data_IF_138719793104
#
_entry.id   IF_138719793104
#
_cell.length_a   1.000
_cell.length_b   1.000
_cell.length_c   1.000
_cell.angle_alpha   90.00
_cell.angle_beta   90.00
_cell.angle_gamma   90.00
#
_symmetry.space_group_name_H-M   'P 1'
#
loop_
_entity.id
_entity.type
_entity.pdbx_description
1 polymer ?
#
# COMPACT_ATOMS: atom_id res chain seq x y z
N UNK A 1 -6.63 0.00 16.99
CA UNK A 1 -5.71 0.50 16.84
C UNK A 1 -5.94 1.91 16.64
N UNK A 2 -5.17 3.10 17.85
CA UNK A 2 -5.71 4.24 17.73
C UNK A 2 -6.15 4.76 16.60
N UNK A 3 -6.89 6.04 16.70
CA UNK A 3 -7.37 6.39 15.26
C UNK A 3 -6.68 7.15 14.78
N UNK A 4 -5.21 7.89 15.13
CA UNK A 4 -4.33 8.43 14.74
C UNK A 4 -3.68 7.53 13.22
N UNK A 5 -3.29 6.14 14.05
CA UNK A 5 -2.73 5.33 13.10
C UNK A 5 -3.59 4.65 11.61
N UNK A 6 -5.13 4.66 12.54
CA UNK A 6 -5.81 4.24 11.29
C UNK A 6 -5.75 5.14 10.13
N UNK A 7 -5.84 6.39 10.57
CA UNK A 7 -5.71 7.75 9.07
C UNK A 7 -4.16 7.72 8.27
N UNK A 8 -3.15 7.52 8.83
CA UNK A 8 -1.94 7.11 8.53
C UNK A 8 -1.51 5.96 7.78
N UNK A 9 -2.60 4.92 7.72
CA UNK A 9 -2.20 3.52 7.24
C UNK A 9 -3.62 3.68 5.82
N UNK A 10 -4.09 4.70 5.65
CA UNK A 10 -4.94 4.94 4.87
C UNK A 10 -3.83 6.15 3.95
N UNK A 11 -2.86 6.44 3.93
CA UNK A 11 -1.74 7.15 3.34
C UNK A 11 -0.51 5.83 2.82
N UNK A 12 -0.75 5.17 3.18
CA UNK A 12 0.19 3.90 2.96
C UNK A 12 -0.02 3.42 1.53
N UNK A 13 1.06 3.14 1.09
CA UNK A 13 1.15 2.72 -0.25
C UNK A 13 0.41 0.91 -0.34
N UNK A 14 1.87 0.79 0.97
CA UNK A 14 1.81 -0.68 0.98
C UNK A 14 0.37 -1.48 1.56
N UNK A 15 0.07 -0.67 2.47
CA UNK A 15 -1.35 -1.22 2.47
C UNK A 15 -2.79 -1.67 1.27
N UNK A 16 -2.50 -0.88 0.79
CA UNK A 16 -3.12 -0.92 -0.89
C UNK A 16 -2.54 -2.24 -1.74
N UNK A 17 -1.25 -2.23 -1.59
CA UNK A 17 -0.32 -3.32 -2.71
C UNK A 17 -0.52 -4.83 -1.49
N UNK A 18 -0.47 -4.74 -0.77
CA UNK A 18 -0.81 -6.00 0.39
C UNK A 18 -2.27 -6.68 0.66
N UNK A 19 -2.97 -5.87 0.10
CA UNK A 19 -4.46 -6.22 -0.18
C UNK A 19 -4.80 -6.46 -1.89
N UNK A 20 -4.37 -5.71 -2.51
CA UNK A 20 -4.43 -6.28 -4.11
C UNK A 20 -3.56 -7.72 -4.13
N UNK A 21 -2.11 -7.66 -3.60
CA UNK A 21 -1.55 -8.63 -3.58
C UNK A 21 -2.16 -10.32 -2.91
N UNK A 22 -2.76 -10.07 -2.09
CA UNK A 22 -3.44 -11.59 -1.29
C UNK A 22 -4.62 -11.62 -1.51
N UNK A 23 -5.34 -10.74 -2.29
CA UNK A 23 -6.49 -11.03 -3.12
C UNK A 23 -6.43 -11.99 -4.45
N UNK A 24 -5.12 -11.42 -4.82
CA UNK A 24 -5.40 -12.18 -6.42
C UNK A 24 -4.30 -13.59 -5.81
N UNK A 25 -4.06 -13.40 -5.02
CA UNK A 25 -3.01 -14.93 -4.51
C UNK A 25 -3.65 -16.09 -4.32
N UNK A 26 -4.58 -15.39 -3.38
CA UNK A 26 -5.08 -16.17 -2.37
C UNK A 26 -6.79 -16.82 -2.93
N UNK A 27 -7.48 -15.98 -3.82
CA UNK A 27 -8.82 -16.58 -4.15
C UNK A 27 -8.56 -17.37 -4.93
N UNK A 28 -9.29 -18.70 -4.56
CA UNK A 28 -9.65 -19.97 -5.55
C UNK A 28 -8.67 -20.59 -4.90
N UNK A 29 -8.13 -20.45 -4.05
CA UNK A 29 -7.02 -21.52 -3.54
C UNK A 29 -7.30 -22.55 -2.27
N UNK A 30 -6.96 -23.36 -2.64
CA UNK A 30 -7.39 -24.58 -1.41
C UNK A 30 -5.60 -25.14 -0.58
N UNK A 31 -5.98 -25.13 0.47
CA UNK A 31 -5.49 -25.46 1.42
C UNK A 31 -5.38 -27.00 1.94
N UNK A 32 -4.21 -27.81 2.15
CA UNK A 32 -4.23 -29.09 2.45
C UNK A 32 -3.07 -28.94 4.01
N UNK A 33 -3.50 -30.30 5.11
CA UNK A 33 -3.05 -30.04 5.95
C UNK A 33 -2.16 -31.42 6.14
N UNK A 34 -1.26 -31.03 7.27
CA UNK A 34 -0.97 -32.78 7.52
C UNK A 34 -2.27 -33.28 9.01
N UNK A 35 -1.58 -34.51 9.26
CA UNK A 35 -2.30 -35.27 9.93
C UNK A 35 -2.20 -34.72 11.51
N UNK A 36 -1.56 -33.93 11.53
CA UNK A 36 -0.47 -33.26 12.79
C UNK A 36 -1.90 -32.19 13.25
N UNK A 37 -1.81 -31.31 12.25
CA UNK A 37 -2.56 -30.04 11.69
C UNK A 37 -4.41 -30.38 11.80
N UNK A 38 -4.29 -31.31 11.86
CA UNK A 38 -6.35 -31.18 11.80
C UNK A 38 -7.18 -31.18 13.12
N UNK A 39 -7.77 -30.58 13.02
CA UNK A 39 -8.78 -30.41 14.43
C UNK A 39 -9.45 -31.54 14.29
N UNK A 40 -9.96 -31.54 15.72
CA UNK A 40 -10.44 -33.16 16.37
C UNK A 40 -11.91 -34.04 15.29
N UNK A 41 -12.29 -32.88 15.04
CA UNK A 41 -13.37 -32.83 13.54
C UNK A 41 -12.94 -33.60 11.87
N UNK A 42 -11.72 -33.73 11.92
CA UNK A 42 -11.03 -34.29 10.66
C UNK A 42 -10.71 -32.93 9.83
N UNK A 43 -11.29 -31.77 10.21
CA UNK A 43 -10.90 -30.69 9.09
C UNK A 43 -9.40 -29.71 9.34
N UNK A 44 -8.81 -29.10 8.43
CA UNK A 44 -7.85 -27.83 8.47
C UNK A 44 -8.41 -26.96 9.32
N UNK A 45 -7.53 -26.60 10.35
CA UNK A 45 -7.72 -25.13 10.76
C UNK A 45 -8.24 -24.21 9.79
N UNK A 46 -7.30 -23.94 8.34
CA UNK A 46 -7.92 -23.23 7.23
C UNK A 46 -7.62 -24.01 6.14
N UNK A 47 -8.61 -24.32 5.35
CA UNK A 47 -8.39 -24.70 4.20
C UNK A 47 -8.86 -23.73 2.96
N UNK A 48 -9.12 -22.87 2.69
CA UNK A 48 -9.21 -22.02 1.73
C UNK A 48 -8.47 -20.96 1.62
N UNK A 49 -7.96 -19.92 0.84
CA UNK A 49 -7.55 -19.09 0.75
C UNK A 49 -8.66 -17.73 0.89
N UNK A 50 -10.03 -18.21 0.46
CA UNK A 50 -11.11 -16.82 1.06
C UNK A 50 -10.58 -16.55 2.84
N UNK A 51 -10.36 -17.62 3.66
CA UNK A 51 -10.62 -17.92 4.75
C UNK A 51 -9.32 -17.21 5.12
N UNK A 52 -8.18 -17.41 5.00
CA UNK A 52 -7.39 -16.28 5.06
C UNK A 52 -7.64 -15.14 4.75
N UNK A 53 -8.16 -14.81 3.52
CA UNK A 53 -8.86 -13.13 3.24
C UNK A 53 -9.26 -12.80 4.52
N UNK A 54 -10.17 -13.22 5.01
CA UNK A 54 -11.63 -12.51 5.95
C UNK A 54 -10.58 -12.68 7.32
N UNK A 55 -9.74 -13.48 7.50
CA UNK A 55 -8.69 -13.72 8.52
C UNK A 55 -8.24 -12.25 8.75
N UNK A 56 -7.05 -11.92 8.04
CA UNK A 56 -6.85 -10.89 7.62
C UNK A 56 -7.57 -9.51 7.69
N UNK A 57 -8.93 -9.70 7.29
CA UNK A 57 -9.73 -8.55 6.48
C UNK A 57 -8.75 -7.97 5.14
N UNK A 58 -8.81 -8.66 4.44
CA UNK A 58 -8.04 -8.59 3.46
C UNK A 58 -9.13 -8.94 2.38
N UNK A 59 -10.06 -9.26 2.41
CA UNK A 59 -11.35 -9.74 1.04
C UNK A 59 -11.63 -8.56 0.50
N UNK A 60 -11.44 -7.96 0.54
CA UNK A 60 -11.75 -6.32 0.22
C UNK A 60 -11.70 -6.04 -1.23
N UNK A 61 -12.57 -5.85 -2.48
CA UNK A 61 -12.36 -5.25 -3.86
C UNK A 61 -11.30 -5.34 -4.41
N UNK A 62 -10.64 -6.48 -4.56
CA UNK A 62 -8.85 -6.03 -5.80
C UNK A 62 -9.29 -5.01 -6.58
N UNK A 63 -10.26 -4.69 -7.75
CA UNK A 63 -9.61 -3.82 -8.95
C UNK A 63 -9.73 -2.50 -7.53
N UNK A 64 -10.38 -2.46 -6.97
CA UNK A 64 -10.47 -1.29 -5.96
C UNK A 64 -9.22 -0.67 -5.22
N UNK A 65 -8.89 -1.54 -4.60
CA UNK A 65 -7.52 -1.57 -3.69
C UNK A 65 -5.88 -0.94 -5.08
N UNK A 66 -6.42 -1.71 -6.47
CA UNK A 66 -5.37 -1.61 -7.19
C UNK A 66 -5.54 -0.09 -7.44
N UNK A 67 -6.82 0.49 -7.65
CA UNK A 67 -7.49 1.83 -8.31
C UNK A 67 -6.76 3.10 -7.28
N UNK A 68 -7.21 2.47 -6.09
CA UNK A 68 -6.43 3.37 -4.88
C UNK A 68 -4.85 3.29 -4.94
N UNK A 69 -4.22 2.63 -5.35
CA UNK A 69 -2.87 2.29 -5.13
C UNK A 69 -2.50 3.19 -5.59
N UNK A 70 -2.57 3.14 -7.58
CA UNK A 70 -2.64 4.14 -8.45
C UNK A 70 -2.53 5.13 -8.10
N UNK A 71 -3.97 5.84 -7.61
CA UNK A 71 -3.94 7.15 -7.18
C UNK A 71 -2.89 7.67 -6.01
N UNK A 72 -2.50 7.13 -5.37
CA UNK A 72 -1.88 7.27 -3.57
C UNK A 72 -0.49 7.82 -4.62
N UNK A 73 0.31 6.56 -5.41
CA UNK A 73 1.41 7.01 -5.74
C UNK A 73 1.31 7.90 -7.07
N UNK A 74 0.29 8.65 -8.01
CA UNK A 74 0.28 9.38 -8.53
C UNK A 74 0.35 10.72 -7.57
N UNK A 75 -0.52 10.66 -6.44
CA UNK A 75 -0.38 11.85 -5.48
C UNK A 75 0.66 12.16 -4.84
N UNK A 76 1.60 11.37 -4.58
CA UNK A 76 3.32 10.94 -4.02
C UNK A 76 4.22 12.13 -4.82
N UNK A 77 4.06 11.58 -6.18
CA UNK A 77 5.06 11.91 -7.04
C UNK A 77 4.52 13.11 -7.57
N UNK A 78 3.57 14.18 -7.44
CA UNK A 78 2.77 15.09 -7.95
C UNK A 78 3.62 16.15 -6.33
N UNK A 79 3.19 15.92 -5.48
CA UNK A 79 3.95 16.19 -4.27
C UNK A 79 5.60 16.37 -4.38
N UNK A 80 6.49 14.65 -4.81
CA UNK A 80 7.90 15.19 -5.10
C UNK A 80 8.26 16.09 -6.15
N UNK A 81 7.44 16.02 -6.92
CA UNK A 81 7.65 16.97 -8.06
C UNK A 81 7.84 18.06 -7.77
N UNK A 82 6.31 18.49 -7.03
CA UNK A 82 6.41 20.23 -6.96
C UNK A 82 7.13 20.59 -5.68
N UNK A 83 7.77 19.87 -4.84
CA UNK A 83 8.84 20.10 -3.68
C UNK A 83 9.96 20.49 -4.33
N UNK A 84 10.44 19.63 -5.36
CA UNK A 84 11.90 19.69 -5.92
C UNK A 84 11.79 20.99 -6.75
N UNK A 85 10.75 20.85 -8.14
CA UNK A 85 10.45 22.50 -8.46
C UNK A 85 10.62 23.22 -7.48
N UNK A 86 10.03 23.65 -6.56
CA UNK A 86 9.99 25.06 -5.96
C UNK A 86 11.35 24.82 -5.34
N UNK A 87 12.45 24.11 -5.25
CA UNK A 87 13.69 23.79 -4.61
C UNK A 87 14.49 24.54 -5.52
N UNK A 88 14.46 24.13 -6.98
CA UNK A 88 14.69 24.38 -7.55
C UNK A 88 14.97 25.66 -9.05
N UNK A 89 13.37 26.37 -8.66
CA UNK A 89 13.26 27.46 -9.07
C UNK A 89 13.66 28.23 -7.74
N UNK A 90 13.98 28.59 -6.42
CA UNK A 90 14.57 29.13 -5.29
C UNK A 90 16.19 29.20 -5.57
N UNK A 91 16.35 28.04 -6.11
CA UNK A 91 17.96 27.75 -6.18
C UNK A 91 18.50 28.88 -7.22
N UNK A 92 17.69 29.03 -8.76
CA UNK A 92 17.96 30.08 -9.61
C UNK A 92 17.91 31.16 -9.20
N UNK A 93 16.85 31.95 -8.48
CA UNK A 93 16.65 33.58 -8.11
C UNK A 93 18.06 33.54 -7.27
N UNK A 94 18.31 32.81 -6.23
CA UNK A 94 19.20 33.16 -5.21
C UNK A 94 20.76 33.10 -6.29
N UNK A 95 21.06 32.06 -6.92
CA UNK A 95 22.34 32.29 -7.78
C UNK A 95 22.39 33.36 -8.68
N UNK A 96 21.07 33.81 -9.44
CA UNK A 96 21.04 34.85 -10.55
C UNK A 96 21.05 36.34 -9.57
N UNK A 97 20.41 36.34 -8.36
CA UNK A 97 21.00 37.33 -7.16
C UNK A 97 22.13 37.66 -6.87
N UNK A 98 22.74 36.57 -6.72
CA UNK A 98 24.35 36.50 -6.31
C UNK A 98 25.60 37.05 -7.46
N UNK A 99 24.99 36.07 -8.33
CA UNK A 99 25.68 37.00 -9.92
C UNK A 99 25.65 38.27 -10.56
N UNK A 100 24.59 39.19 -10.28
CA UNK A 100 24.36 40.40 -10.45
C UNK A 100 25.23 41.38 -8.78
N UNK A 101 25.46 40.58 -8.04
CA UNK A 101 26.37 41.70 -7.12
C UNK A 101 27.29 41.75 -7.22
N UNK A 102 27.86 41.13 -8.21
CA UNK A 102 29.79 40.61 -8.22
C UNK A 102 30.07 40.87 -9.41
N UNK A 103 29.32 41.67 -10.24
CA UNK A 103 29.48 42.62 -11.53
C UNK A 103 28.86 43.92 -11.37
#
# INVERSE_FOLDING_TARGET
>A
MPELFKAFNYLSPLKYATAALAHYSLTGVKFTCNDSQRMPNGDCNISTGEEVLNLYKLNQNGPINIGVLAAVVVIYRLIAWGLLRLVRTRWKSVVEKTRKSHN
#
